data_IF_031093742551
#
_entry.id   IF_031093742551
#
_cell.length_a   1.000
_cell.length_b   1.000
_cell.length_c   1.000
_cell.angle_alpha   90.00
_cell.angle_beta   90.00
_cell.angle_gamma   90.00
#
_symmetry.space_group_name_H-M   'P 1'
#
loop_
_entity.id
_entity.type
_entity.pdbx_description
1 polymer ?
#
# COMPACT_ATOMS: atom_id res chain seq x y z
N UNK A 1 -14.47 15.36 1.51
CA UNK A 1 -15.08 14.72 2.25
C UNK A 1 -14.38 13.17 2.29
N UNK A 2 -13.78 13.37 3.77
CA UNK A 2 -12.87 12.05 4.04
C UNK A 2 -14.05 10.38 4.00
N UNK A 3 -13.47 9.29 3.35
CA UNK A 3 -13.76 8.54 3.26
C UNK A 3 -13.06 7.23 3.64
N UNK A 4 -13.39 6.11 4.24
CA UNK A 4 -12.86 5.42 4.60
C UNK A 4 -12.21 4.82 4.11
N UNK A 5 -10.77 4.22 3.75
CA UNK A 5 -10.05 3.58 2.52
C UNK A 5 -10.76 1.96 2.43
N UNK A 6 -10.82 1.53 1.41
CA UNK A 6 -11.21 0.18 0.87
C UNK A 6 -10.38 0.18 -0.36
N UNK A 7 -10.09 -1.31 -0.20
CA UNK A 7 -9.34 -2.16 -1.35
C UNK A 7 -10.21 -2.15 -2.87
N UNK A 8 -11.26 -2.23 -2.49
CA UNK A 8 -12.33 -2.01 -3.92
C UNK A 8 -11.91 -0.85 -4.53
N UNK A 9 -11.83 0.84 -3.93
CA UNK A 9 -11.17 1.57 -4.14
C UNK A 9 -9.99 1.93 -4.53
N UNK A 10 -9.07 1.00 -4.49
CA UNK A 10 -7.71 0.84 -4.65
C UNK A 10 -7.64 0.43 -5.95
N UNK A 11 -8.63 -0.78 -6.04
CA UNK A 11 -8.39 -1.88 -7.25
C UNK A 11 -9.35 -0.66 -8.50
N UNK A 12 -10.08 -0.34 -7.86
CA UNK A 12 -10.82 0.74 -9.15
C UNK A 12 -9.87 1.77 -9.81
N UNK A 13 -8.91 2.55 -9.07
CA UNK A 13 -8.18 3.85 -9.48
C UNK A 13 -6.61 2.78 -10.05
N UNK A 14 -6.40 2.02 -9.51
CA UNK A 14 -5.61 0.66 -10.84
C UNK A 14 -5.84 0.05 -12.27
N UNK A 15 -7.33 -0.07 -11.88
CA UNK A 15 -7.94 -0.58 -13.03
C UNK A 15 -8.26 1.09 -14.29
N UNK A 16 -8.33 2.06 -13.36
CA UNK A 16 -8.01 3.72 -14.53
C UNK A 16 -6.16 3.89 -14.59
N UNK A 17 -5.49 3.12 -14.44
CA UNK A 17 -4.10 3.15 -14.43
C UNK A 17 -3.54 4.45 -13.67
N UNK A 18 -4.37 4.59 -12.65
CA UNK A 18 -3.69 5.48 -11.43
C UNK A 18 -3.21 4.97 -10.64
N UNK A 19 -1.91 5.51 -10.27
CA UNK A 19 -1.28 4.60 -8.77
C UNK A 19 -1.58 5.11 -7.64
N UNK A 20 -1.70 4.11 -6.61
CA UNK A 20 -2.45 4.60 -5.51
C UNK A 20 -0.95 4.65 -4.48
N UNK A 21 -0.95 5.24 -3.24
CA UNK A 21 0.05 5.75 -2.14
C UNK A 21 -0.80 4.69 -1.24
N UNK A 22 -0.03 3.71 -0.56
CA UNK A 22 -0.61 3.48 0.99
C UNK A 22 0.47 3.60 1.91
N UNK A 23 0.04 3.70 3.08
CA UNK A 23 1.36 3.82 4.64
C UNK A 23 0.59 2.20 5.04
N UNK A 24 2.17 1.63 5.06
CA UNK A 24 1.76 0.17 5.21
C UNK A 24 2.87 0.14 6.92
N UNK A 25 2.78 -1.43 7.71
CA UNK A 25 3.68 -1.27 8.32
C UNK A 25 4.49 -2.04 7.27
N UNK A 26 6.27 -1.64 8.18
CA UNK A 26 6.97 -2.20 7.10
C UNK A 26 7.68 -3.21 7.56
N UNK A 27 7.67 -3.61 8.29
CA UNK A 27 7.58 -5.37 9.72
C UNK A 27 6.91 -6.38 8.98
N UNK A 28 5.54 -5.79 8.40
CA UNK A 28 4.60 -6.73 7.77
C UNK A 28 5.03 -6.82 6.61
N UNK A 29 5.06 -5.48 5.89
CA UNK A 29 5.45 -5.74 4.80
C UNK A 29 6.14 -6.44 4.00
N UNK A 30 7.80 -6.25 4.98
CA UNK A 30 8.97 -7.33 4.43
C UNK A 30 9.04 -8.28 5.16
N UNK A 31 7.99 -8.91 5.70
CA UNK A 31 8.19 -10.46 6.86
C UNK A 31 9.45 -10.39 7.74
N UNK A 32 10.11 -9.41 8.08
CA UNK A 32 11.17 -9.31 9.11
C UNK A 32 10.95 -8.47 10.40
N UNK A 33 11.11 -10.20 10.82
CA UNK A 33 10.48 -9.77 12.26
C UNK A 33 11.77 -9.29 13.38
N UNK A 34 12.87 -8.73 13.09
CA UNK A 34 13.97 -8.19 13.44
C UNK A 34 13.89 -6.73 13.22
N UNK A 35 13.16 -6.42 12.29
CA UNK A 35 12.95 -4.76 12.04
C UNK A 35 11.85 -4.01 13.48
N UNK A 36 12.54 -3.05 13.37
CA UNK A 36 11.22 -2.29 14.58
C UNK A 36 9.88 -1.80 13.63
N UNK A 37 8.84 -2.26 14.00
CA UNK A 37 7.79 -1.83 13.54
C UNK A 37 7.95 -0.27 13.29
N UNK A 38 7.98 0.42 11.72
CA UNK A 38 7.72 1.40 11.18
C UNK A 38 6.76 1.80 10.23
N UNK A 39 6.13 2.82 10.20
CA UNK A 39 4.93 2.84 9.15
C UNK A 39 5.91 3.26 7.37
N UNK A 40 5.38 2.91 7.04
CA UNK A 40 6.45 2.80 5.08
C UNK A 40 5.10 3.57 4.13
N UNK A 41 5.75 4.06 3.03
CA UNK A 41 5.27 4.73 2.21
C UNK A 41 5.26 3.60 0.95
N UNK A 42 4.29 3.24 0.51
CA UNK A 42 4.93 2.47 -1.09
C UNK A 42 3.70 2.45 -2.10
N UNK A 43 4.25 2.70 -3.36
CA UNK A 43 3.35 2.64 -4.39
C UNK A 43 2.68 1.87 -5.31
N UNK A 44 1.50 1.57 -4.94
CA UNK A 44 0.71 0.19 -5.59
C UNK A 44 0.54 0.93 -7.54
N UNK A 45 1.11 -0.22 -8.22
CA UNK A 45 0.68 0.46 -9.55
C UNK A 45 0.28 -0.69 -10.49
N UNK A 46 -0.19 -1.99 -9.94
CA UNK A 46 -0.85 -2.98 -10.69
C UNK A 46 -1.85 -3.86 -9.45
N UNK A 47 -2.52 -4.62 -9.86
CA UNK A 47 -3.36 -5.30 -9.59
C UNK A 47 -4.04 -6.60 -10.45
N UNK A 48 -3.77 -7.72 -10.33
CA UNK A 48 -4.11 -9.16 -11.18
C UNK A 48 -4.04 -10.41 -10.25
N UNK A 49 -4.62 -10.90 -10.22
CA UNK A 49 -5.05 -12.48 -9.74
C UNK A 49 -4.42 -12.71 -8.26
N UNK A 50 -5.13 -11.85 -7.29
CA UNK A 50 -5.10 -11.65 -6.37
C UNK A 50 -3.35 -11.32 -5.51
N UNK A 51 -2.62 -10.79 -6.24
CA UNK A 51 -1.08 -9.86 -6.63
C UNK A 51 -1.11 -8.36 -6.63
N UNK A 52 -0.76 -7.56 -5.74
CA UNK A 52 -0.39 -6.30 -5.91
C UNK A 52 1.08 -6.22 -6.47
N UNK A 53 1.51 -5.43 -7.17
CA UNK A 53 2.26 -4.60 -7.31
C UNK A 53 2.55 -3.47 -7.07
N UNK A 54 3.81 -3.24 -6.57
CA UNK A 54 4.34 -1.77 -5.57
C UNK A 54 6.01 -1.30 -6.19
N UNK A 55 6.03 -0.19 -6.36
CA UNK A 55 7.36 0.32 -6.31
C UNK A 55 7.80 1.16 -4.75
N UNK A 56 8.96 0.38 -4.16
CA UNK A 56 9.25 1.02 -2.57
C UNK A 56 10.32 2.04 -2.77
N UNK A 57 9.58 2.74 -2.27
CA UNK A 57 10.87 4.21 -2.16
C UNK A 57 12.52 3.91 -1.31
N UNK A 58 12.04 3.04 -0.43
CA UNK A 58 13.20 2.38 0.16
C UNK A 58 14.43 1.84 -0.72
N UNK A 59 14.25 1.02 -1.84
CA UNK A 59 15.22 0.24 -3.01
C UNK A 59 14.93 0.89 -4.60
N UNK A 60 13.90 1.93 -4.68
CA UNK A 60 13.35 2.28 -5.88
C UNK A 60 13.07 0.97 -6.76
N UNK A 61 13.11 -0.05 -6.30
CA UNK A 61 12.24 -1.02 -7.09
C UNK A 61 10.98 -1.98 -6.97
N UNK A 62 10.82 -2.18 -7.90
CA UNK A 62 9.41 -2.74 -8.05
C UNK A 62 9.10 -4.10 -7.13
N UNK A 63 8.51 -4.16 -6.65
CA UNK A 63 7.65 -5.84 -5.66
C UNK A 63 6.51 -6.31 -6.13
N UNK A 64 6.27 -7.02 -5.39
CA UNK A 64 4.72 -8.16 -5.44
C UNK A 64 4.91 -8.36 -3.63
N UNK A 65 3.27 -8.37 -3.76
CA UNK A 65 2.57 -8.88 -2.51
C UNK A 65 0.88 -9.44 -2.75
N UNK A 66 0.90 -10.17 -2.34
CA UNK A 66 -0.26 -10.95 -1.78
C UNK A 66 -1.59 -10.06 -1.37
N UNK A 67 -2.47 -10.07 -1.93
CA UNK A 67 -3.92 -9.27 -1.02
C UNK A 67 -3.61 -8.95 0.38
N UNK A 68 -3.75 -10.69 0.86
CA UNK A 68 -3.93 -10.16 2.53
C UNK A 68 -3.05 -10.00 3.00
N UNK A 69 -1.76 -10.39 2.04
CA UNK A 69 -0.38 -9.73 3.36
C UNK A 69 -0.10 -8.32 3.46
N UNK A 70 -0.77 -7.57 2.38
CA UNK A 70 -0.93 -6.33 1.60
C UNK A 70 -2.04 -5.98 2.76
N UNK A 71 -2.96 -6.11 2.67
CA UNK A 71 -4.37 -6.09 3.77
C UNK A 71 -3.83 -5.86 5.16
N UNK A 72 -3.36 -6.81 5.85
CA UNK A 72 -2.59 -7.18 6.93
C UNK A 72 -1.40 -6.36 7.22
N UNK A 73 -0.53 -5.95 6.22
CA UNK A 73 0.22 -4.64 6.54
C UNK A 73 -0.66 -3.28 6.48
N UNK A 74 -1.23 -3.31 5.91
CA UNK A 74 -2.29 -1.79 5.44
C UNK A 74 -3.08 -1.57 6.89
N UNK A 75 -3.44 -2.46 7.42
CA UNK A 75 -4.34 -2.12 8.43
C UNK A 75 -3.64 -2.28 9.65
N UNK A 76 -2.43 -2.71 10.11
CA UNK A 76 -1.15 -3.10 11.16
C UNK A 76 -0.28 -1.65 11.48
N UNK A 77 -0.92 -0.72 10.20
CA UNK A 77 0.46 0.40 10.42
C UNK A 77 0.12 1.28 11.85
N UNK A 78 1.22 1.59 12.11
CA UNK A 78 1.15 2.52 13.43
C UNK A 78 0.21 3.23 13.80
N UNK A 79 -0.28 3.41 14.45
CA UNK A 79 -1.15 4.64 15.44
C UNK A 79 0.20 6.05 15.31
N UNK A 80 -1.02 7.20 14.63
CA UNK A 80 -0.45 7.88 14.12
C UNK A 80 -0.14 8.19 12.48
N UNK A 81 -0.03 6.92 11.71
CA UNK A 81 0.32 7.01 10.21
C UNK A 81 -0.64 7.45 9.61
N UNK A 82 -1.37 8.19 9.51
CA UNK A 82 -2.75 8.61 8.06
C UNK A 82 -2.20 8.71 7.07
N UNK A 83 -2.73 7.18 6.60
CA UNK A 83 -2.98 6.86 5.10
C UNK A 83 -3.70 7.95 4.38
N UNK A 84 -3.30 8.72 3.85
CA UNK A 84 -3.88 10.21 2.46
C UNK A 84 -4.20 9.39 0.94
N UNK A 85 -5.61 9.37 0.66
CA UNK A 85 -5.38 8.95 -0.96
C UNK A 85 -5.54 10.37 -1.24
N UNK A 86 -4.39 10.42 -1.92
CA UNK A 86 -3.72 11.76 -2.84
C UNK A 86 -4.04 11.51 -4.28
N UNK A 87 -5.43 12.14 -4.51
CA UNK A 87 -5.84 12.27 -6.20
C UNK A 87 -4.99 13.40 -6.96
N UNK A 88 -4.28 13.52 -7.73
CA UNK A 88 -3.64 14.59 -8.50
C UNK A 88 -4.66 14.39 -9.66
N UNK A 89 -5.97 15.21 -10.02
CA UNK A 89 -6.82 14.96 -10.99
C UNK A 89 -5.82 16.68 -12.13
N UNK A 90 -6.19 16.88 -13.14
CA UNK A 90 -5.51 18.02 -13.91
C UNK A 90 -6.84 18.62 -14.06
#
# INVERSE_FOLDING_TARGET
VIKKPSIKDVKKFLKRKIPVILSVNSRILYNNLKQKITGHFIVITKYKNGIFWYNDPKDGRRHSIKEDDLIFAWHNNILDSSGYLLIIEK
#
